data_IF_218352570241
#
_entry.id   IF_218352570241
#
_cell.length_a   1.000
_cell.length_b   1.000
_cell.length_c   1.000
_cell.angle_alpha   90.00
_cell.angle_beta   90.00
_cell.angle_gamma   90.00
#
_symmetry.space_group_name_H-M   'P 1'
#
loop_
_entity.id
_entity.type
_entity.pdbx_description
1 polymer ?
#
# COMPACT_ATOMS: atom_id res chain seq x y z
N UNK A 1 16.39 -15.09 24.29
CA UNK A 1 15.51 -14.88 24.12
C UNK A 1 14.89 -13.04 23.98
N UNK A 2 16.56 -12.47 23.66
CA UNK A 2 16.47 -11.24 22.97
C UNK A 2 15.49 -11.57 21.36
N UNK A 3 16.63 -12.67 20.50
CA UNK A 3 16.23 -13.25 19.49
C UNK A 3 14.86 -13.18 19.27
N UNK A 4 13.89 -13.42 20.09
CA UNK A 4 12.79 -13.81 20.24
C UNK A 4 11.92 -12.22 20.06
N UNK A 5 12.51 -11.33 20.80
CA UNK A 5 11.72 -10.33 21.29
C UNK A 5 11.99 -9.09 19.54
N UNK A 6 13.19 -9.54 19.38
CA UNK A 6 13.74 -8.82 17.96
C UNK A 6 12.81 -9.46 16.84
N UNK A 7 12.91 -10.96 16.65
CA UNK A 7 11.80 -11.32 15.78
C UNK A 7 10.16 -11.06 15.93
N UNK A 8 9.69 -10.72 17.10
CA UNK A 8 8.50 -10.39 17.35
C UNK A 8 8.00 -8.72 16.98
N UNK A 9 9.14 -8.29 17.23
CA UNK A 9 9.21 -6.74 17.13
C UNK A 9 9.00 -6.51 15.08
N UNK A 10 9.83 -6.95 14.76
CA UNK A 10 10.02 -7.32 13.06
C UNK A 10 8.71 -7.51 12.64
N UNK A 11 8.33 -8.68 13.27
CA UNK A 11 7.07 -9.67 12.47
C UNK A 11 6.10 -8.81 12.73
N UNK A 12 5.68 -7.85 14.09
CA UNK A 12 4.61 -6.47 14.41
C UNK A 12 5.10 -5.68 13.12
N UNK A 13 5.93 -5.03 12.75
CA UNK A 13 6.25 -4.02 11.82
C UNK A 13 5.53 -4.66 10.61
N UNK A 14 6.00 -5.78 10.07
CA UNK A 14 5.77 -6.21 9.25
C UNK A 14 4.07 -6.70 8.62
N UNK A 15 3.75 -7.43 9.56
CA UNK A 15 1.97 -7.02 9.93
C UNK A 15 1.57 -6.59 9.76
N UNK A 16 2.07 -5.49 10.67
CA UNK A 16 1.33 -3.49 10.12
C UNK A 16 1.05 -3.72 8.49
N UNK A 17 2.48 -3.61 8.02
CA UNK A 17 2.06 -3.35 6.59
C UNK A 17 1.07 -4.61 5.67
N UNK A 18 0.93 -5.81 6.28
CA UNK A 18 0.06 -6.70 5.69
C UNK A 18 -1.55 -6.20 6.22
N UNK A 19 -1.41 -5.62 7.72
CA UNK A 19 -3.09 -5.38 8.32
C UNK A 19 -2.93 -4.18 7.11
N UNK A 20 -2.75 -3.36 6.78
CA UNK A 20 -2.82 -2.13 5.66
C UNK A 20 -3.38 -2.20 4.41
N UNK A 21 -2.68 -4.01 3.80
CA UNK A 21 -3.10 -4.51 2.87
C UNK A 21 -4.17 -4.20 2.81
N UNK A 22 -4.33 -5.91 3.68
CA UNK A 22 -5.84 -6.16 3.81
C UNK A 22 -6.70 -5.65 4.49
N UNK A 23 -6.72 -4.26 5.03
CA UNK A 23 -7.89 -3.58 5.29
C UNK A 23 -8.29 -2.24 4.11
N UNK A 24 -7.04 -1.94 3.17
CA UNK A 24 -7.42 -1.56 1.95
C UNK A 24 -8.39 -2.56 1.07
N UNK A 25 -7.69 -3.61 1.00
CA UNK A 25 -8.53 -4.96 -0.06
C UNK A 25 -10.11 -5.18 0.65
N UNK A 26 -10.45 -5.31 1.74
CA UNK A 26 -11.76 -5.44 2.25
C UNK A 26 -12.30 -4.28 2.28
N UNK A 27 -12.06 -3.20 2.48
CA UNK A 27 -12.91 -1.88 1.96
C UNK A 27 -13.39 -1.68 0.22
N UNK A 28 -12.42 -1.67 -0.64
CA UNK A 28 -12.76 -1.96 -1.67
C UNK A 28 -13.78 -3.10 -2.06
N UNK A 29 -13.27 -4.55 -1.35
CA UNK A 29 -14.28 -5.47 -1.95
C UNK A 29 -15.86 -5.26 -1.06
N UNK A 30 -15.67 -4.65 0.13
CA UNK A 30 -17.25 -4.48 1.29
C UNK A 30 -18.09 -3.40 -0.06
N UNK A 31 -17.22 -2.29 -0.93
CA UNK A 31 -18.32 -1.62 -1.86
C UNK A 31 -18.62 -2.64 -2.66
N UNK A 32 -17.68 -3.17 -3.46
CA UNK A 32 -17.88 -3.35 -5.12
C UNK A 32 -18.11 -4.71 -5.16
N UNK A 33 -18.10 -5.59 -4.14
CA UNK A 33 -18.44 -6.95 -4.35
C UNK A 33 -17.57 -8.04 -5.00
N UNK A 34 -16.85 -7.46 -5.94
CA UNK A 34 -16.10 -7.64 -6.95
C UNK A 34 -14.67 -8.39 -6.38
N UNK A 35 -14.01 -9.07 -7.05
CA UNK A 35 -12.27 -9.54 -6.54
C UNK A 35 -11.50 -8.66 -7.49
N UNK A 36 -10.79 -7.75 -6.74
CA UNK A 36 -10.12 -6.67 -7.58
C UNK A 36 -8.50 -6.91 -7.37
N UNK A 37 -8.01 -8.07 -8.45
CA UNK A 37 -6.73 -8.35 -8.84
C UNK A 37 -5.50 -7.05 -8.50
N UNK A 38 -5.79 -6.02 -9.23
CA UNK A 38 -5.17 -4.63 -9.31
C UNK A 38 -4.34 -3.99 -7.87
N UNK A 39 -5.62 -4.47 -7.35
CA UNK A 39 -5.25 -3.71 -6.21
C UNK A 39 -3.50 -3.77 -5.49
N UNK A 40 -2.90 -5.20 -5.84
CA UNK A 40 -1.05 -5.22 -5.78
C UNK A 40 -0.66 -4.35 -6.27
N UNK A 41 -1.09 -4.18 -7.82
CA UNK A 41 -0.87 -3.38 -8.55
C UNK A 41 -0.29 -1.64 -8.35
N UNK A 42 -1.57 -1.29 -7.83
CA UNK A 42 -1.90 -0.58 -7.28
C UNK A 42 -0.91 0.21 -6.23
N UNK A 43 -0.50 -0.32 -5.29
CA UNK A 43 0.31 -0.79 -4.07
C UNK A 43 1.70 -0.43 -4.73
N UNK A 44 2.35 -1.21 -6.02
CA UNK A 44 4.03 -1.30 -6.17
C UNK A 44 3.93 0.15 -7.40
N UNK A 45 2.35 0.78 -7.92
CA UNK A 45 2.77 1.67 -8.45
C UNK A 45 3.43 2.90 -7.39
N UNK A 46 2.00 2.88 -6.52
CA UNK A 46 2.34 3.83 -5.35
C UNK A 46 3.72 3.86 -4.29
N UNK A 47 4.11 2.74 -4.35
CA UNK A 47 5.91 2.36 -4.19
C UNK A 47 6.80 3.32 -5.50
N UNK A 48 6.65 3.04 -6.02
CA UNK A 48 7.46 3.23 -7.41
C UNK A 48 6.99 5.18 -7.49
N UNK A 49 6.10 5.91 -7.48
CA UNK A 49 6.10 6.69 -7.42
C UNK A 49 6.24 7.79 -6.20
N UNK A 50 6.11 7.10 -5.01
CA UNK A 50 7.08 7.73 -3.91
C UNK A 50 8.66 7.37 -3.76
N UNK A 51 9.34 6.24 -4.50
CA UNK A 51 10.60 6.46 -4.78
C UNK A 51 10.99 7.23 -5.56
N UNK A 52 10.53 7.64 -7.52
CA UNK A 52 10.86 8.47 -8.07
C UNK A 52 10.46 10.56 -7.47
N UNK A 53 9.64 10.34 -6.43
CA UNK A 53 9.42 11.37 -5.82
C UNK A 53 10.97 11.82 -4.80
N UNK A 54 10.99 10.89 -4.29
CA UNK A 54 12.58 11.30 -3.40
C UNK A 54 13.54 10.80 -4.28
N UNK A 55 14.02 9.98 -5.03
CA UNK A 55 15.02 9.90 -5.76
C UNK A 55 15.68 10.91 -7.20
N UNK A 56 14.40 11.22 -8.07
CA UNK A 56 14.54 11.63 -8.87
C UNK A 56 13.62 13.21 -8.61
N UNK A 57 13.28 13.49 -8.26
CA UNK A 57 12.41 14.97 -7.58
C UNK A 57 13.26 15.58 -6.28
N UNK A 58 13.86 14.74 -5.91
CA UNK A 58 15.03 14.83 -4.05
C UNK A 58 13.91 15.22 -3.09
N UNK A 59 12.38 15.10 -3.23
CA UNK A 59 10.91 15.69 -2.34
C UNK A 59 11.14 14.55 -1.17
N UNK A 60 10.69 15.70 0.01
CA UNK A 60 10.59 14.62 0.95
C UNK A 60 9.79 13.45 1.56
N UNK A 61 9.67 12.93 2.07
CA UNK A 61 8.89 11.81 2.81
C UNK A 61 7.21 12.11 2.11
N UNK A 62 6.91 13.29 3.44
CA UNK A 62 5.83 13.56 3.14
C UNK A 62 5.17 14.16 1.56
N UNK A 63 5.97 14.37 0.77
CA UNK A 63 5.79 14.95 -0.68
C UNK A 63 5.31 13.92 -1.89
N UNK A 64 6.50 12.72 -0.95
CA UNK A 64 6.14 11.21 -1.26
C UNK A 64 4.97 10.61 -1.42
N UNK A 65 4.53 10.70 -0.31
CA UNK A 65 3.01 10.45 0.37
C UNK A 65 1.74 10.74 -0.33
N UNK A 66 1.74 12.27 -0.36
CA UNK A 66 0.91 13.07 -1.18
C UNK A 66 0.92 12.44 -2.44
N UNK A 67 2.01 12.65 -3.24
CA UNK A 67 1.75 12.12 -4.62
C UNK A 67 1.70 11.20 -5.17
N UNK A 68 2.49 9.59 -4.12
CA UNK A 68 1.76 8.58 -4.09
C UNK A 68 -0.22 8.97 -4.05
N UNK A 69 -0.55 9.25 -2.92
CA UNK A 69 -1.86 9.31 -2.93
C UNK A 69 -2.67 9.85 -3.83
N UNK A 70 -2.11 10.95 -4.37
CA UNK A 70 -3.15 11.44 -5.54
C UNK A 70 -2.78 10.31 -6.96
N UNK A 71 -1.37 9.76 -7.33
CA UNK A 71 -1.30 8.92 -8.44
C UNK A 71 -2.13 8.01 -8.15
N UNK A 72 -2.06 7.51 -6.96
CA UNK A 72 -3.15 6.11 -6.80
C UNK A 72 -4.66 6.26 -6.74
N UNK A 73 -5.03 7.22 -6.30
CA UNK A 73 -6.50 7.88 -6.63
C UNK A 73 -6.93 7.51 -7.90
N UNK A 74 -6.17 8.61 -8.77
CA UNK A 74 -6.08 9.10 -10.20
C UNK A 74 -6.53 7.54 -11.25
N UNK A 75 -5.31 6.39 -10.80
CA UNK A 75 -5.32 5.58 -11.87
C UNK A 75 -6.40 4.17 -10.80
N UNK A 76 -6.83 4.40 -9.69
CA UNK A 76 -7.89 3.77 -9.35
C UNK A 76 -9.02 4.02 -9.84
N UNK A 77 -9.40 5.55 -9.73
CA UNK A 77 -10.81 6.17 -10.95
C UNK A 77 -10.65 5.53 -12.39
N UNK A 78 -9.42 5.74 -12.85
CA UNK A 78 -9.54 5.19 -14.31
C UNK A 78 -9.81 3.46 -14.20
N UNK A 79 -9.17 2.98 -13.15
CA UNK A 79 -9.36 1.40 -12.95
C UNK A 79 -11.00 0.99 -13.24
N UNK A 80 -11.78 1.64 -12.03
CA UNK A 80 -12.97 1.86 -12.16
C UNK A 80 -13.76 2.00 -12.84
N UNK A 81 -13.58 3.13 -13.68
CA UNK A 81 -14.36 3.82 -14.57
C UNK A 81 -13.97 2.95 -16.21
N UNK A 82 -13.15 2.48 -16.41
CA UNK A 82 -12.65 1.83 -17.75
C UNK A 82 -12.89 0.35 -17.55
N UNK A 83 -12.48 -0.49 -16.63
CA UNK A 83 -12.51 -1.61 -16.67
C UNK A 83 -13.33 -2.25 -15.99
N UNK A 84 -14.07 -1.67 -14.71
CA UNK A 84 -14.75 -2.25 -13.26
C UNK A 84 -16.62 -1.65 -13.76
N UNK A 85 -16.66 -0.42 -14.14
CA UNK A 85 -17.77 0.18 -14.25
C UNK A 85 -18.75 -0.06 -15.44
N UNK A 86 -18.73 -0.63 -16.75
CA UNK A 86 -19.22 -1.55 -17.74
C UNK A 86 -19.67 -2.50 -17.42
N UNK A 87 -18.68 -2.99 -16.51
CA UNK A 87 -18.93 -4.56 -16.35
C UNK A 87 -19.50 -4.53 -15.12
N UNK A 88 -20.45 -3.83 -14.35
CA UNK A 88 -21.43 -4.35 -13.37
C UNK A 88 -22.57 -4.81 -13.71
N UNK A 89 -22.68 -4.81 -14.76
CA UNK A 89 -24.18 -6.17 -15.37
C UNK A 89 -23.66 -7.16 -15.96
N UNK A 90 -22.91 -7.04 -16.09
CA UNK A 90 -21.90 -8.45 -17.05
C UNK A 90 -21.99 -10.20 -15.82
N UNK A 91 -21.11 -10.54 -16.27
CA UNK A 91 -20.71 -12.61 -15.12
C UNK A 91 -19.60 -11.73 -14.07
N UNK A 92 -20.16 -12.73 -13.65
CA UNK A 92 -18.60 -12.70 -12.59
C UNK A 92 -17.76 -13.13 -13.13
N UNK A 93 -17.47 -14.30 -13.70
CA UNK A 93 -16.38 -14.44 -14.34
C UNK A 93 -15.46 -13.52 -15.25
N UNK A 94 -17.04 -12.66 -16.24
CA UNK A 94 -16.59 -11.38 -16.96
C UNK A 94 -15.36 -10.36 -15.81
N UNK A 95 -16.41 -9.98 -15.09
CA UNK A 95 -15.35 -9.38 -13.99
C UNK A 95 -14.32 -9.55 -13.94
N UNK A 96 -13.96 -11.01 -13.27
CA UNK A 96 -12.55 -11.74 -12.53
C UNK A 96 -11.79 -11.83 -13.67
N UNK A 97 -12.10 -12.23 -15.45
CA UNK A 97 -11.27 -12.27 -16.70
C UNK A 97 -10.63 -10.73 -16.34
N UNK A 98 -11.49 -9.71 -16.87
CA UNK A 98 -10.98 -8.27 -16.52
C UNK A 98 -10.13 -7.93 -15.37
N UNK A 99 -10.29 -7.95 -13.97
CA UNK A 99 -9.63 -7.59 -12.87
C UNK A 99 -7.80 -8.37 -13.11
N UNK A 100 -7.80 -9.56 -13.46
CA UNK A 100 -6.82 -9.96 -14.25
C UNK A 100 -5.92 -9.40 -15.05
N UNK A 101 -6.56 -9.49 -16.13
CA UNK A 101 -6.07 -8.61 -17.26
C UNK A 101 -5.88 -7.07 -16.90
N UNK A 102 -6.33 -6.30 -16.34
CA UNK A 102 -5.81 -5.15 -15.60
C UNK A 102 -4.87 -5.46 -14.82
N UNK A 103 -4.54 -6.03 -13.62
CA UNK A 103 -3.39 -6.76 -12.93
C UNK A 103 -2.11 -7.09 -13.97
N UNK A 104 -2.70 -7.54 -14.72
CA UNK A 104 -1.10 -8.17 -15.78
C UNK A 104 -0.58 -7.28 -16.83
N UNK A 105 -1.62 -6.20 -16.93
CA UNK A 105 -1.68 -4.73 -17.76
C UNK A 105 -0.32 -3.84 -17.26
N UNK A 106 -1.08 -3.47 -15.60
CA UNK A 106 -0.38 -2.57 -14.87
C UNK A 106 1.39 -3.13 -14.69
N UNK A 107 1.12 -4.46 -13.39
CA UNK A 107 2.66 -5.42 -13.99
C UNK A 107 2.97 -5.17 -15.05
N UNK A 108 2.94 -5.72 -16.49
CA UNK A 108 3.42 -5.78 -17.70
C UNK A 108 3.98 -4.21 -18.02
N UNK A 109 3.44 -3.16 -17.66
CA UNK A 109 3.50 -1.81 -17.90
C UNK A 109 4.76 -1.49 -17.19
N UNK A 110 4.41 -1.61 -15.71
CA UNK A 110 5.36 -1.17 -14.89
C UNK A 110 7.04 -1.93 -14.96
N UNK A 111 6.62 -3.28 -15.17
CA UNK A 111 7.99 -4.19 -16.04
C UNK A 111 9.05 -3.40 -16.93
N UNK A 112 7.96 -3.20 -17.95
CA UNK A 112 8.43 -2.57 -19.51
C UNK A 112 9.76 -1.01 -18.80
N UNK A 113 8.81 -0.56 -17.47
CA UNK A 113 9.55 0.79 -17.73
C UNK A 113 10.13 1.20 -16.92
N UNK A 114 10.39 0.11 -15.77
CA UNK A 114 11.17 0.70 -14.57
C UNK A 114 12.15 -0.91 -14.68
N UNK A 115 11.83 -2.30 -15.19
CA UNK A 115 12.45 -3.82 -14.74
C UNK A 115 11.85 -4.36 -13.86
N UNK A 116 12.48 -5.29 -13.17
CA UNK A 116 11.90 -6.59 -12.45
C UNK A 116 12.62 -6.32 -11.32
N UNK A 117 13.74 -5.27 -11.44
CA UNK A 117 14.48 -5.59 -10.27
C UNK A 117 14.37 -4.73 -8.90
N UNK A 118 14.95 -5.24 -7.79
CA UNK A 118 13.97 -4.69 -6.29
C UNK A 118 14.89 -2.95 -6.21
N UNK A 119 14.23 -1.89 -6.61
CA UNK A 119 14.89 -0.89 -5.83
C UNK A 119 14.67 -0.42 -4.44
N UNK A 120 15.98 -0.28 -4.08
CA UNK A 120 15.89 0.70 -2.94
C UNK A 120 15.92 1.86 -2.45
N UNK A 121 14.80 2.10 -1.44
CA UNK A 121 14.38 3.59 -1.31
C UNK A 121 15.82 4.50 -0.73
N UNK A 122 16.23 5.61 -1.05
CA UNK A 122 16.91 6.37 -0.44
C UNK A 122 17.15 6.78 0.78
N UNK A 123 18.15 7.50 1.24
CA UNK A 123 17.68 7.73 2.61
C UNK A 123 16.46 8.04 3.30
N UNK A 124 15.98 7.77 4.17
CA UNK A 124 15.31 8.07 5.18
C UNK A 124 15.28 9.21 5.88
N UNK A 125 14.44 10.21 6.42
CA UNK A 125 14.86 11.27 7.42
C UNK A 125 15.56 10.52 8.61
N UNK A 126 16.44 11.31 9.45
CA UNK A 126 17.33 10.28 10.22
C UNK A 126 16.31 10.44 11.70
N UNK A 127 15.17 10.65 11.85
CA UNK A 127 14.25 10.43 12.75
C UNK A 127 13.35 8.90 12.72
N UNK A 128 13.63 8.45 11.18
CA UNK A 128 13.21 6.94 10.72
C UNK A 128 14.69 6.27 10.44
N UNK A 129 15.67 6.85 10.51
CA UNK A 129 16.84 5.80 10.69
C UNK A 129 17.18 5.87 11.91
N UNK A 130 16.95 6.22 12.98
CA UNK A 130 17.18 6.27 14.45
C UNK A 130 16.92 4.85 14.96
N UNK A 131 17.69 4.18 15.78
CA UNK A 131 17.27 2.57 16.23
C UNK A 131 17.58 2.93 17.64
N UNK A 132 16.72 2.69 18.36
CA UNK A 132 16.30 3.13 20.17
C UNK A 132 16.96 1.20 20.50
N UNK A 133 17.38 0.67 21.33
CA UNK A 133 17.87 -0.29 22.32
C UNK A 133 17.63 -0.73 23.40
N UNK A 134 16.58 -1.26 23.66
CA UNK A 134 15.74 -1.74 24.81
C UNK A 134 15.82 -3.09 25.33
N UNK A 135 16.96 -2.84 26.29
CA UNK A 135 17.28 -4.40 26.91
C UNK A 135 17.32 -5.07 25.81
N UNK A 136 18.45 -5.00 24.64
CA UNK A 136 19.03 -5.57 23.64
C UNK A 136 18.06 -5.85 22.22
N UNK A 137 16.98 -4.94 22.24
CA UNK A 137 16.37 -5.27 21.35
C UNK A 137 16.24 -3.81 20.64
N UNK A 138 16.56 -3.95 18.91
CA UNK A 138 17.02 -2.79 18.45
C UNK A 138 15.58 -2.41 17.63
N UNK A 139 15.21 -1.53 18.04
CA UNK A 139 13.74 -0.67 17.42
C UNK A 139 14.18 0.27 16.58
N UNK A 140 13.68 0.61 15.02
CA UNK A 140 13.92 1.18 14.32
C UNK A 140 12.81 2.39 14.42
N UNK A 141 13.08 3.22 14.40
CA UNK A 141 12.09 4.63 13.91
C UNK A 141 11.36 4.10 12.83
N UNK A 142 11.51 3.81 11.72
CA UNK A 142 10.92 3.30 10.86
C UNK A 142 9.39 2.32 11.13
N UNK A 143 9.90 1.47 12.27
CA UNK A 143 9.11 0.41 12.89
C UNK A 143 7.64 0.94 13.21
N UNK A 144 7.72 1.92 14.17
CA UNK A 144 7.32 3.04 14.83
C UNK A 144 6.66 3.90 14.04
N UNK A 145 7.05 4.10 13.29
CA UNK A 145 6.55 5.24 12.20
C UNK A 145 5.07 4.34 11.15
N UNK A 146 5.67 3.02 11.14
CA UNK A 146 4.33 2.17 9.94
C UNK A 146 3.64 1.64 11.37
N UNK A 147 3.57 1.38 12.18
CA UNK A 147 3.01 0.90 13.48
C UNK A 147 2.11 2.11 14.06
N UNK A 148 2.50 2.96 14.22
CA UNK A 148 1.61 4.13 14.57
C UNK A 148 1.01 4.53 13.43
N UNK A 149 0.90 4.94 12.03
CA UNK A 149 0.46 4.99 10.56
C UNK A 149 -0.84 3.84 11.06
N UNK A 150 -0.28 2.69 10.92
CA UNK A 150 -1.20 1.25 10.69
C UNK A 150 -2.57 1.31 11.61
N UNK A 151 -1.94 1.83 12.98
CA UNK A 151 -3.28 2.01 14.46
C UNK A 151 -4.44 2.99 13.68
N UNK A 152 -3.72 4.27 13.58
CA UNK A 152 -4.22 5.59 13.20
C UNK A 152 -5.13 5.50 11.90
N UNK A 153 -5.30 4.66 11.01
CA UNK A 153 -5.86 4.26 10.00
C UNK A 153 -7.00 3.24 10.05
N UNK A 154 -6.64 2.44 10.85
CA UNK A 154 -7.70 1.07 10.91
C UNK A 154 -8.20 2.22 12.17
N UNK A 155 -8.01 2.87 13.03
CA UNK A 155 -8.64 3.13 14.24
C UNK A 155 -9.59 4.80 13.18
N UNK A 156 -9.30 4.84 12.82
CA UNK A 156 -9.83 6.29 11.78
C UNK A 156 -11.22 5.18 10.76
N UNK A 157 -10.84 4.43 10.06
CA UNK A 157 -11.78 3.65 9.32
C UNK A 157 -12.28 3.10 9.88
N UNK A 158 -12.49 2.54 11.26
CA UNK A 158 -13.26 1.68 12.13
C UNK A 158 -14.61 2.75 12.42
N UNK A 159 -13.61 4.31 13.07
CA UNK A 159 -14.87 5.35 13.36
C UNK A 159 -15.34 6.04 12.58
N UNK A 160 -15.08 5.76 10.97
CA UNK A 160 -15.77 6.55 9.77
C UNK A 160 -16.54 5.14 9.06
N UNK A 161 -16.75 4.01 9.58
CA UNK A 161 -17.84 2.55 9.20
C UNK A 161 -18.48 2.27 10.13
N UNK A 162 -18.19 2.86 11.44
CA UNK A 162 -19.35 2.57 12.48
C UNK A 162 -20.23 3.90 12.29
N UNK A 163 -19.94 5.37 12.73
CA UNK A 163 -20.79 6.38 12.79
C UNK A 163 -21.50 6.68 10.89
N UNK A 164 -20.64 6.18 9.60
CA UNK A 164 -21.35 6.51 8.63
C UNK A 164 -22.59 5.42 8.36
N UNK A 165 -23.58 5.29 8.58
CA UNK A 165 -24.46 4.30 8.42
C UNK A 165 -24.66 4.25 6.91
N UNK A 166 -24.43 3.16 5.99
CA UNK A 166 -24.77 3.02 4.72
C UNK A 166 -26.91 2.74 4.86
#
# INVERSE_FOLDING_TARGET
>A
MTEILQQATNALSLGSIYALIALGYTMVYGIIKLINFAHGEIYMIGAFVGYWTMRVFELGVFEAILAAMIICTILGVLIERIAYRPLRKSTRLASLITAIGMSLLLQYTMMYFVGADPRAYPAMPSYMNTSFDVGGVIIRGQQLVIIGVSVLLMVILQFVVKTTKM
#
